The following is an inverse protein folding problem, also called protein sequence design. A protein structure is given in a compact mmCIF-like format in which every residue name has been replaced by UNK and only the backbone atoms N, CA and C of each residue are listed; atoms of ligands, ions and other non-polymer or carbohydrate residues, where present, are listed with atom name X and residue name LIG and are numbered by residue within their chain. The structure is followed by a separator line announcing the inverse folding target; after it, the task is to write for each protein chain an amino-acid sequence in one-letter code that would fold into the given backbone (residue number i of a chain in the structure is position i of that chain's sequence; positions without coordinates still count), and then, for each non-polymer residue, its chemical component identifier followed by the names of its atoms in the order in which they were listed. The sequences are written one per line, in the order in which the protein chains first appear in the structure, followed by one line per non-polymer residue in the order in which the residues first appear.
data_IF_462827892205
#
_entry.id   IF_462827892205
#
_cell.length_a   1.000
_cell.length_b   1.000
_cell.length_c   1.000
_cell.angle_alpha   90.00
_cell.angle_beta   90.00
_cell.angle_gamma   90.00
#
_symmetry.space_group_name_H-M   'P 1'
#
loop_
_entity.id
_entity.type
_entity.pdbx_description
1 polymer ?
#
# COMPACT_ATOMS: atom_id res chain seq x y z
N UNK A 1 11.87 -77.50 26.03
CA UNK A 1 12.21 -75.91 25.90
C UNK A 1 11.87 -74.77 26.54
N UNK A 2 12.35 -74.05 27.14
CA UNK A 2 12.28 -72.97 27.73
C UNK A 2 11.92 -71.85 27.35
N UNK A 3 10.98 -71.09 28.20
CA UNK A 3 10.31 -69.90 27.93
C UNK A 3 11.23 -69.03 27.19
N UNK A 4 10.56 -68.37 26.59
CA UNK A 4 11.29 -67.01 25.58
C UNK A 4 10.39 -66.31 25.12
N UNK A 5 11.43 -65.05 25.54
CA UNK A 5 10.66 -63.72 25.12
C UNK A 5 11.50 -63.02 24.28
N UNK A 6 11.12 -62.61 22.93
CA UNK A 6 11.66 -61.70 22.15
C UNK A 6 11.39 -60.64 22.26
N UNK A 7 12.11 -59.51 21.35
CA UNK A 7 11.42 -58.05 20.98
C UNK A 7 10.68 -58.27 19.29
N UNK A 8 9.97 -58.10 19.16
CA UNK A 8 9.59 -57.88 17.97
C UNK A 8 8.95 -56.71 17.18
N UNK A 9 9.02 -56.62 15.89
CA UNK A 9 8.74 -55.15 15.04
C UNK A 9 7.70 -55.66 14.04
N UNK A 10 7.10 -54.72 14.26
CA UNK A 10 5.93 -55.00 12.87
C UNK A 10 5.58 -53.36 11.91
N UNK A 11 4.96 -53.47 10.63
CA UNK A 11 4.75 -52.51 10.38
C UNK A 11 4.08 -51.58 10.95
N UNK A 12 3.98 -50.08 10.45
CA UNK A 12 3.07 -49.17 10.47
C UNK A 12 3.14 -48.03 9.51
N UNK A 13 2.87 -48.71 8.28
CA UNK A 13 2.82 -47.96 7.25
C UNK A 13 2.04 -46.59 7.50
N UNK A 14 0.24 -46.61 7.86
CA UNK A 14 0.08 -45.43 7.93
C UNK A 14 0.09 -44.76 9.14
N UNK A 15 1.43 -44.85 9.73
CA UNK A 15 2.10 -44.26 10.93
C UNK A 15 0.80 -43.76 12.19
N UNK A 16 0.00 -44.24 12.32
CA UNK A 16 -1.29 -44.43 13.62
C UNK A 16 -0.98 -44.73 14.76
N UNK A 17 0.88 -45.59 15.11
CA UNK A 17 1.32 -46.14 16.37
C UNK A 17 0.51 -47.54 16.68
N UNK A 18 0.04 -48.29 15.33
CA UNK A 18 -0.45 -49.31 15.78
C UNK A 18 0.14 -50.75 14.33
N UNK A 19 0.38 -51.80 14.88
CA UNK A 19 0.67 -52.81 14.00
C UNK A 19 -0.57 -52.93 12.63
N UNK A 20 0.10 -52.82 11.50
CA UNK A 20 -0.45 -53.04 10.22
C UNK A 20 -1.02 -54.55 9.90
N UNK A 21 0.06 -55.15 10.88
CA UNK A 21 0.17 -57.00 10.76
C UNK A 21 0.70 -57.91 11.62
N UNK A 22 0.82 -58.51 11.13
CA UNK A 22 2.10 -59.62 12.53
C UNK A 22 3.60 -58.64 11.92
N UNK A 23 3.83 -59.31 13.66
CA UNK A 23 5.66 -58.93 13.49
C UNK A 23 6.06 -59.51 12.47
N UNK A 24 7.24 -58.31 11.86
CA UNK A 24 8.18 -58.89 10.62
C UNK A 24 9.43 -59.28 10.72
N UNK A 25 10.00 -59.47 11.97
CA UNK A 25 11.07 -59.58 12.70
C UNK A 25 10.93 -59.68 13.89
N UNK A 26 11.73 -60.40 14.65
CA UNK A 26 12.20 -60.60 16.05
C UNK A 26 13.35 -61.06 16.39
N UNK A 27 13.87 -60.65 17.73
CA UNK A 27 15.15 -60.56 18.27
C UNK A 27 15.48 -61.52 19.37
N UNK A 28 15.37 -62.18 19.60
CA UNK A 28 16.32 -62.86 20.99
C UNK A 28 16.29 -61.96 22.16
N UNK A 29 15.25 -61.84 23.49
CA UNK A 29 15.73 -61.39 24.60
C UNK A 29 16.52 -62.46 25.73
N UNK A 30 17.61 -62.55 25.84
CA UNK A 30 18.15 -63.71 26.87
C UNK A 30 17.63 -63.45 28.18
N UNK A 31 16.92 -64.70 28.67
CA UNK A 31 16.33 -64.62 29.58
C UNK A 31 16.71 -64.26 31.27
N UNK A 32 18.09 -64.43 31.05
CA UNK A 32 18.72 -63.78 32.47
C UNK A 32 19.13 -61.96 32.39
N UNK A 33 18.73 -61.71 31.25
CA UNK A 33 18.12 -60.20 31.57
C UNK A 33 16.58 -59.73 31.34
N UNK A 34 15.43 -60.34 31.73
CA UNK A 34 14.37 -60.42 32.20
C UNK A 34 13.56 -61.16 33.75
N UNK A 35 13.11 -60.06 33.95
CA UNK A 35 13.06 -59.57 35.65
C UNK A 35 11.39 -59.44 35.70
N UNK A 36 11.16 -59.82 37.12
CA UNK A 36 9.60 -59.14 37.09
C UNK A 36 9.70 -57.64 37.29
N UNK A 37 8.62 -57.21 36.84
CA UNK A 37 8.86 -55.89 36.80
C UNK A 37 9.07 -54.86 35.80
N UNK A 38 9.96 -53.86 35.66
CA UNK A 38 9.92 -52.85 34.60
C UNK A 38 11.65 -52.89 34.20
N UNK A 39 11.65 -53.76 32.83
CA UNK A 39 13.16 -53.99 32.45
C UNK A 39 13.02 -52.77 30.90
N UNK A 40 14.25 -52.63 30.69
CA UNK A 40 14.91 -51.66 29.60
C UNK A 40 15.75 -52.41 28.67
N UNK A 41 15.17 -52.60 27.33
CA UNK A 41 15.91 -53.19 25.98
C UNK A 41 16.32 -51.63 25.37
N UNK A 42 17.55 -52.14 25.19
CA UNK A 42 18.44 -51.17 23.92
C UNK A 42 17.65 -51.82 22.05
N UNK A 43 16.97 -51.03 21.57
CA UNK A 43 16.80 -51.34 20.33
C UNK A 43 17.56 -51.01 19.01
N UNK A 44 18.74 -51.78 18.40
CA UNK A 44 19.65 -50.83 17.29
C UNK A 44 19.15 -50.90 16.50
N UNK A 45 17.96 -49.47 15.92
CA UNK A 45 17.16 -49.25 14.54
C UNK A 45 18.43 -49.41 13.43
N UNK A 46 19.73 -49.85 13.26
CA UNK A 46 20.52 -50.18 11.98
C UNK A 46 20.33 -51.74 11.84
N UNK A 47 19.75 -52.47 12.29
CA UNK A 47 18.76 -53.92 12.08
C UNK A 47 18.01 -53.93 11.42
N UNK A 48 16.82 -53.40 11.02
CA UNK A 48 15.98 -52.53 10.15
C UNK A 48 16.63 -52.45 8.92
N UNK A 49 17.54 -52.18 8.50
CA UNK A 49 18.08 -51.78 7.30
C UNK A 49 18.98 -52.82 7.10
N UNK A 50 19.71 -53.49 7.99
CA UNK A 50 20.69 -54.93 7.43
C UNK A 50 19.36 -56.27 7.07
N UNK A 51 18.31 -56.10 7.61
CA UNK A 51 17.43 -56.82 7.37
C UNK A 51 16.56 -56.83 6.15
N UNK A 52 16.99 -55.47 5.36
CA UNK A 52 16.12 -55.22 4.42
C UNK A 52 14.36 -54.84 4.51
N UNK A 53 14.51 -54.01 5.64
CA UNK A 53 12.92 -53.92 5.71
C UNK A 53 12.67 -52.22 5.70
N UNK A 54 13.47 -51.57 5.10
CA UNK A 54 13.41 -50.20 4.33
C UNK A 54 13.02 -50.16 3.02
N UNK A 55 12.08 -49.89 2.61
CA UNK A 55 11.38 -48.91 1.14
C UNK A 55 12.20 -48.20 0.87
N UNK A 56 13.21 -48.14 -0.02
CA UNK A 56 14.08 -46.61 -0.83
C UNK A 56 14.40 -46.19 0.34
N UNK A 57 15.16 -47.24 1.60
CA UNK A 57 16.05 -46.51 2.34
C UNK A 57 14.74 -45.49 3.45
N UNK A 58 13.64 -45.79 3.67
CA UNK A 58 12.48 -45.15 4.33
C UNK A 58 11.98 -46.44 5.30
N UNK A 59 11.44 -45.88 6.56
CA UNK A 59 10.60 -47.60 7.25
C UNK A 59 9.76 -46.73 8.59
N UNK A 60 8.57 -47.11 8.74
CA UNK A 60 8.01 -46.98 9.82
C UNK A 60 7.46 -47.62 10.17
N UNK A 61 7.73 -48.21 11.76
CA UNK A 61 7.43 -49.41 12.25
C UNK A 61 6.76 -48.97 13.84
N UNK A 62 6.32 -50.33 14.40
CA UNK A 62 5.97 -50.43 16.19
C UNK A 62 6.81 -51.78 16.36
N UNK A 63 7.54 -50.99 17.66
CA UNK A 63 8.50 -52.22 18.87
C UNK A 63 7.14 -52.85 19.48
N UNK A 64 7.55 -54.35 19.60
CA UNK A 64 6.33 -54.69 20.32
C UNK A 64 7.81 -55.90 21.41
N UNK A 65 6.92 -56.28 22.50
CA UNK A 65 7.49 -58.04 23.27
C UNK A 65 6.71 -59.02 22.74
N UNK A 66 7.10 -60.36 22.40
CA UNK A 66 6.55 -61.56 22.23
C UNK A 66 7.22 -62.30 23.58
N UNK A 67 6.14 -62.83 24.44
CA UNK A 67 6.38 -64.06 25.54
C UNK A 67 5.79 -65.48 25.04
N UNK A 68 6.68 -66.33 25.20
CA UNK A 68 6.28 -67.66 23.88
C UNK A 68 6.11 -68.46 25.81
N UNK A 69 5.49 -69.75 26.40
CA UNK A 69 5.08 -70.28 27.01
C UNK A 69 5.60 -71.93 26.53
N UNK A 70 5.73 -72.52 27.69
CA UNK A 70 6.19 -74.27 27.26
C UNK A 70 4.91 -75.47 26.60
N UNK A 71 3.69 -74.35 26.83
CA UNK A 71 2.66 -75.64 26.62
C UNK A 71 2.05 -74.98 25.03
N UNK A 72 2.93 -73.70 24.38
CA UNK A 72 2.21 -73.03 22.93
C UNK A 72 1.39 -72.03 23.39
N UNK A 73 1.15 -71.37 24.95
CA UNK A 73 0.36 -70.10 24.70
C UNK A 73 1.96 -68.88 24.43
N UNK A 74 1.10 -68.11 23.39
CA UNK A 74 1.87 -66.80 23.46
C UNK A 74 1.12 -65.74 23.88
N UNK A 75 1.69 -64.60 24.68
CA UNK A 75 1.07 -63.23 24.36
C UNK A 75 2.18 -62.23 24.02
N UNK A 76 1.47 -61.15 23.17
CA UNK A 76 2.22 -60.20 22.58
C UNK A 76 1.52 -58.86 22.78
N UNK A 77 2.44 -57.69 23.31
CA UNK A 77 1.89 -56.31 22.96
C UNK A 77 3.10 -55.41 22.52
N UNK A 78 2.53 -53.96 21.90
CA UNK A 78 3.24 -53.18 21.03
C UNK A 78 3.46 -51.80 21.93
N UNK A 79 4.66 -51.39 21.98
CA UNK A 79 4.66 -50.30 22.85
C UNK A 79 3.75 -48.96 22.02
N UNK A 80 3.22 -48.09 22.74
CA UNK A 80 2.50 -47.19 21.93
C UNK A 80 3.56 -45.91 21.40
N UNK A 81 3.44 -45.52 19.90
CA UNK A 81 4.25 -44.43 19.38
C UNK A 81 4.68 -45.50 18.28
N UNK A 82 5.60 -44.49 17.22
CA UNK A 82 5.93 -44.91 16.12
C UNK A 82 7.53 -44.65 16.26
N UNK A 83 8.05 -46.02 15.14
CA UNK A 83 9.92 -45.59 15.00
C UNK A 83 9.58 -45.38 13.80
N UNK A 84 10.50 -44.02 13.02
CA UNK A 84 10.40 -43.94 12.12
C UNK A 84 11.91 -43.88 11.82
N UNK A 85 12.24 -44.70 10.62
CA UNK A 85 14.12 -44.70 10.10
C UNK A 85 14.03 -44.56 8.56
N UNK A 86 14.20 -43.15 8.27
CA UNK A 86 14.94 -42.50 7.35
C UNK A 86 16.39 -42.54 7.01
N UNK A 87 16.97 -42.92 5.78
CA UNK A 87 17.97 -43.18 5.43
C UNK A 87 18.84 -42.02 4.43
N UNK A 88 17.49 -41.46 3.91
CA UNK A 88 17.80 -40.37 2.88
C UNK A 88 16.84 -39.13 3.41
N UNK A 89 17.87 -38.13 3.76
CA UNK A 89 17.52 -36.90 4.45
C UNK A 89 16.89 -35.80 2.62
N UNK A 90 15.67 -35.10 2.83
CA UNK A 90 15.57 -34.30 1.70
C UNK A 90 16.75 -33.63 0.88
N UNK A 91 16.70 -33.04 -0.19
CA UNK A 91 17.21 -32.57 -1.31
C UNK A 91 16.77 -31.25 -1.29
N UNK A 92 17.25 -30.04 -1.72
CA UNK A 92 16.23 -28.83 -2.43
C UNK A 92 17.79 -28.51 -3.06
N UNK A 93 17.16 -27.96 -4.60
CA UNK A 93 18.11 -27.11 -5.46
C UNK A 93 17.44 -25.85 -6.30
N UNK A 94 18.10 -24.68 -5.58
CA UNK A 94 17.38 -23.48 -6.56
C UNK A 94 17.06 -23.56 -8.15
N UNK A 95 15.93 -22.77 -8.39
CA UNK A 95 16.72 -22.94 -10.00
C UNK A 95 16.17 -21.33 -10.48
N UNK A 96 15.33 -20.45 -10.03
CA UNK A 96 14.88 -19.30 -10.40
C UNK A 96 13.75 -17.92 -9.63
N UNK A 97 14.30 -17.36 -9.27
CA UNK A 97 14.91 -16.31 -9.98
C UNK A 97 16.75 -16.22 -9.86
N UNK A 98 17.33 -16.25 -11.60
CA UNK A 98 18.59 -16.40 -11.16
C UNK A 98 19.23 -14.93 -11.19
N UNK A 99 18.66 -13.73 -11.46
CA UNK A 99 18.92 -12.52 -10.81
C UNK A 99 18.18 -11.58 -10.12
N UNK A 100 18.76 -10.21 -9.84
CA UNK A 100 17.96 -9.68 -8.72
C UNK A 100 16.73 -8.82 -9.68
N UNK A 101 15.80 -8.80 -8.77
CA UNK A 101 14.69 -7.72 -9.15
C UNK A 101 13.90 -7.13 -8.29
N UNK A 102 13.36 -5.76 -9.43
CA UNK A 102 12.91 -5.09 -8.22
C UNK A 102 11.59 -5.07 -8.66
N UNK A 103 10.61 -5.75 -7.52
CA UNK A 103 9.03 -6.08 -7.54
C UNK A 103 8.14 -5.41 -7.10
N UNK A 104 6.59 -4.81 -7.48
CA UNK A 104 5.73 -4.33 -6.82
C UNK A 104 5.01 -5.39 -5.83
N UNK A 105 4.51 -5.37 -5.12
CA UNK A 105 4.23 -5.78 -3.43
C UNK A 105 2.67 -6.38 -4.09
N UNK A 106 1.93 -5.63 -5.08
CA UNK A 106 0.83 -6.42 -5.36
C UNK A 106 0.76 -7.42 -6.86
N UNK A 107 2.35 -7.31 -7.35
CA UNK A 107 2.63 -8.28 -8.32
C UNK A 107 2.57 -10.08 -7.75
N UNK A 108 2.13 -11.07 -8.48
CA UNK A 108 2.35 -12.21 -8.32
C UNK A 108 4.14 -12.81 -8.27
N UNK A 109 4.48 -12.83 -8.10
CA UNK A 109 5.63 -13.44 -7.34
C UNK A 109 6.31 -14.78 -7.79
N UNK A 110 6.56 -15.34 -8.75
CA UNK A 110 6.88 -16.68 -9.09
C UNK A 110 8.56 -17.67 -8.92
N UNK A 111 8.43 -18.57 -8.14
CA UNK A 111 9.54 -18.86 -7.63
C UNK A 111 9.66 -20.12 -7.77
N UNK A 112 11.03 -20.66 -8.49
CA UNK A 112 11.09 -22.29 -8.84
C UNK A 112 12.27 -22.75 -8.17
N UNK A 113 12.11 -24.11 -7.32
CA UNK A 113 13.24 -25.03 -6.75
C UNK A 113 12.90 -26.69 -7.03
N UNK A 114 13.97 -27.40 -7.32
CA UNK A 114 13.79 -28.87 -7.42
C UNK A 114 13.68 -29.53 -5.82
N UNK A 115 12.88 -30.28 -6.24
CA UNK A 115 13.32 -30.95 -4.51
C UNK A 115 13.06 -32.79 -4.82
N UNK A 116 13.87 -33.24 -4.35
CA UNK A 116 14.22 -35.06 -4.28
C UNK A 116 13.82 -35.46 -2.49
N UNK A 117 12.85 -36.55 -2.74
CA UNK A 117 12.56 -37.19 -0.82
C UNK A 117 12.30 -38.75 -1.42
N UNK A 118 12.58 -39.67 -0.33
CA UNK A 118 12.04 -40.69 -0.13
C UNK A 118 10.63 -41.23 0.56
N UNK A 119 10.34 -39.74 0.74
CA UNK A 119 8.80 -39.46 1.68
C UNK A 119 8.33 -38.63 1.01
N UNK A 120 6.79 -38.56 1.35
CA UNK A 120 5.99 -37.00 1.23
C UNK A 120 6.76 -36.02 2.48
N UNK A 121 6.78 -34.70 2.01
CA UNK A 121 7.22 -33.96 2.61
C UNK A 121 6.88 -32.52 2.04
N UNK A 122 7.23 -31.53 3.07
CA UNK A 122 7.00 -30.30 2.92
C UNK A 122 7.55 -29.25 2.20
N UNK A 123 7.82 -28.27 1.90
CA UNK A 123 8.48 -27.35 0.98
C UNK A 123 8.26 -25.50 2.18
N UNK A 124 8.72 -24.92 2.69
CA UNK A 124 8.48 -23.20 3.21
C UNK A 124 9.42 -22.68 2.24
N UNK A 125 8.90 -21.30 1.35
CA UNK A 125 9.59 -20.21 0.64
C UNK A 125 9.26 -19.04 1.41
N UNK A 126 10.73 -18.65 1.98
CA UNK A 126 11.05 -17.27 2.59
C UNK A 126 11.42 -16.29 2.33
N UNK A 127 11.58 -14.97 2.67
CA UNK A 127 12.30 -13.83 2.10
C UNK A 127 13.13 -13.48 3.63
N UNK A 128 14.35 -13.68 3.52
CA UNK A 128 15.12 -13.16 4.32
C UNK A 128 15.50 -11.65 4.40
N UNK A 129 15.41 -11.08 5.18
CA UNK A 129 15.94 -9.55 5.24
C UNK A 129 17.05 -9.55 5.46
N UNK A 130 17.95 -10.79 6.04
CA UNK A 130 19.31 -10.19 5.79
C UNK A 130 20.34 -11.63 5.52
N UNK A 131 21.48 -11.87 5.66
CA UNK A 131 22.51 -12.53 4.88
C UNK A 131 22.43 -14.31 5.78
N UNK A 132 21.89 -13.92 6.83
CA UNK A 132 21.37 -15.12 7.75
C UNK A 132 20.72 -15.74 7.90
N UNK A 133 20.54 -16.75 7.06
CA UNK A 133 19.39 -17.71 7.10
C UNK A 133 18.75 -18.68 8.39
N UNK A 134 17.54 -18.59 8.49
CA UNK A 134 17.15 -19.40 9.68
C UNK A 134 17.10 -18.68 10.79
N UNK A 135 17.42 -17.35 11.30
CA UNK A 135 17.62 -16.79 12.84
C UNK A 135 16.14 -15.65 13.24
N UNK A 136 15.19 -16.51 12.11
CA UNK A 136 13.47 -16.37 12.92
C UNK A 136 12.97 -14.92 11.83
N UNK A 137 13.78 -14.39 11.56
CA UNK A 137 13.34 -12.67 10.70
C UNK A 137 12.62 -13.09 9.53
N UNK A 138 13.15 -14.07 9.17
CA UNK A 138 12.52 -14.43 7.66
C UNK A 138 10.88 -14.52 7.55
N UNK A 139 10.59 -13.09 6.33
CA UNK A 139 8.74 -13.60 5.95
C UNK A 139 8.65 -14.98 4.84
N UNK A 140 7.46 -15.39 5.82
CA UNK A 140 7.24 -16.34 4.89
C UNK A 140 6.29 -16.34 3.59
N UNK A 141 6.54 -16.58 2.68
CA UNK A 141 5.87 -15.98 1.08
C UNK A 141 4.92 -17.61 1.07
N UNK A 142 5.58 -18.77 0.79
CA UNK A 142 4.63 -19.87 1.29
C UNK A 142 4.85 -21.27 2.32
N UNK A 143 4.35 -21.36 2.91
CA UNK A 143 4.61 -22.20 3.98
C UNK A 143 4.02 -23.74 3.75
N UNK A 144 4.20 -24.59 4.21
CA UNK A 144 3.92 -25.97 4.42
C UNK A 144 3.55 -26.41 2.84
N UNK A 145 4.22 -26.20 1.72
CA UNK A 145 3.73 -27.45 0.50
C UNK A 145 3.99 -28.29 0.51
N UNK A 146 2.64 -29.19 0.26
CA UNK A 146 2.23 -30.23 0.87
C UNK A 146 3.06 -30.96 -0.51
N UNK A 147 4.29 -32.21 -0.63
CA UNK A 147 4.96 -32.55 -1.94
C UNK A 147 4.87 -34.80 -1.29
N UNK A 148 3.80 -35.01 -2.49
CA UNK A 148 4.01 -36.44 -2.34
C UNK A 148 5.14 -36.96 -2.45
N UNK A 149 5.86 -38.20 -2.12
CA UNK A 149 6.64 -39.27 -2.72
C UNK A 149 6.53 -38.99 -3.99
N UNK A 150 7.75 -38.44 -4.58
CA UNK A 150 8.02 -39.12 -6.06
C UNK A 150 8.08 -40.85 -6.22
N UNK A 151 7.47 -40.95 -7.39
CA UNK A 151 7.35 -42.54 -8.44
C UNK A 151 8.96 -43.12 -8.82
N UNK A 152 10.21 -41.52 -8.81
CA UNK A 152 11.22 -41.91 -8.70
C UNK A 152 11.74 -40.58 -7.80
N UNK A 153 12.44 -41.78 -6.80
CA UNK A 153 13.47 -41.27 -5.90
C UNK A 153 14.74 -40.60 -6.06
N UNK A 154 15.01 -40.96 -6.91
CA UNK A 154 16.29 -40.80 -7.68
C UNK A 154 16.53 -39.42 -8.58
N UNK A 155 14.98 -38.41 -8.86
CA UNK A 155 15.31 -37.24 -9.72
C UNK A 155 14.81 -36.57 -8.64
N UNK A 156 15.41 -35.21 -8.99
CA UNK A 156 15.25 -33.68 -8.48
C UNK A 156 14.27 -33.08 -9.86
N UNK A 157 12.83 -32.99 -9.12
CA UNK A 157 11.83 -32.74 -9.43
C UNK A 157 11.33 -31.00 -9.23
N UNK A 158 11.21 -30.46 -10.63
CA UNK A 158 10.90 -28.99 -10.43
C UNK A 158 9.61 -29.03 -9.93
N UNK A 159 9.61 -27.67 -8.91
CA UNK A 159 8.60 -26.97 -8.28
C UNK A 159 8.07 -25.56 -8.68
N UNK A 160 7.04 -24.95 -8.99
CA UNK A 160 7.14 -23.92 -9.35
C UNK A 160 5.95 -23.39 -8.33
N UNK A 161 6.27 -22.20 -8.01
CA UNK A 161 5.39 -21.98 -6.72
C UNK A 161 4.85 -19.93 -7.03
N UNK A 162 3.74 -19.71 -7.03
CA UNK A 162 3.33 -18.32 -7.61
C UNK A 162 2.59 -17.74 -6.00
N UNK A 163 3.28 -16.59 -5.35
CA UNK A 163 2.80 -16.15 -4.39
C UNK A 163 2.48 -14.64 -4.26
N UNK A 164 1.68 -13.85 -3.73
CA UNK A 164 1.48 -12.92 -3.16
C UNK A 164 2.55 -12.10 -2.41
N UNK A 165 3.29 -10.92 -2.69
CA UNK A 165 3.86 -10.24 -1.72
C UNK A 165 2.99 -9.31 -0.90
N UNK A 166 1.88 -9.33 -0.89
CA UNK A 166 0.68 -8.33 0.33
C UNK A 166 1.46 -8.07 1.46
N UNK A 167 1.83 -8.97 1.45
CA UNK A 167 2.15 -9.62 3.27
C UNK A 167 3.97 -8.83 3.59
N UNK A 168 4.52 -8.77 2.71
CA UNK A 168 6.11 -8.93 2.62
C UNK A 168 5.90 -7.14 3.07
N UNK A 169 6.75 -6.39 3.51
CA UNK A 169 6.95 -4.85 3.63
C UNK A 169 8.22 -4.42 2.68
N UNK A 170 8.21 -3.22 2.32
CA UNK A 170 9.21 -2.90 1.45
C UNK A 170 10.56 -2.91 2.03
N UNK A 171 11.17 -3.67 0.97
CA UNK A 171 12.61 -4.08 1.47
C UNK A 171 13.49 -5.10 0.86
N UNK A 172 14.42 -5.26 1.30
CA UNK A 172 15.63 -5.93 -0.11
C UNK A 172 15.56 -7.26 0.79
N UNK A 173 15.46 -8.66 0.30
CA UNK A 173 15.38 -10.11 0.90
C UNK A 173 16.55 -10.91 -0.16
N UNK A 174 16.82 -11.64 0.65
CA UNK A 174 17.31 -12.65 0.04
C UNK A 174 16.36 -14.01 -0.17
N UNK A 175 16.26 -14.98 -0.57
CA UNK A 175 15.48 -16.37 -0.89
C UNK A 175 15.97 -17.42 0.04
N UNK A 176 15.06 -17.89 0.36
CA UNK A 176 15.34 -19.34 1.45
C UNK A 176 14.48 -20.04 1.23
N UNK A 177 14.78 -21.46 0.77
CA UNK A 177 13.56 -22.48 0.46
C UNK A 177 14.12 -23.97 1.65
N UNK A 178 13.23 -24.34 2.77
CA UNK A 178 13.51 -25.08 3.46
C UNK A 178 12.36 -26.09 3.14
N UNK A 179 13.22 -27.43 3.18
CA UNK A 179 12.56 -28.73 3.04
C UNK A 179 12.25 -29.58 4.03
N UNK A 180 11.44 -30.16 4.49
CA UNK A 180 11.16 -31.04 5.99
C UNK A 180 10.64 -32.50 5.39
N UNK A 181 10.66 -33.44 5.75
CA UNK A 181 10.02 -34.06 5.81
C UNK A 181 9.23 -34.68 7.24
N UNK A 182 9.86 -33.59 8.00
CA UNK A 182 9.50 -34.31 9.38
C UNK A 182 10.45 -34.64 10.65
N UNK A 183 11.55 -35.21 9.70
CA UNK A 183 12.99 -36.20 10.31
C UNK A 183 13.69 -35.45 10.11
N UNK A 184 14.53 -35.17 10.96
CA UNK A 184 16.08 -34.26 11.24
C UNK A 184 17.17 -35.12 10.44
N UNK A 185 17.93 -34.34 9.36
CA UNK A 185 18.16 -33.29 9.05
C UNK A 185 17.29 -32.17 8.07
N UNK A 186 16.52 -31.44 8.00
CA UNK A 186 16.06 -30.37 7.03
C UNK A 186 16.92 -30.61 6.12
N UNK A 187 16.51 -29.80 5.02
CA UNK A 187 17.54 -29.44 3.62
C UNK A 187 16.84 -27.86 3.65
N UNK A 188 17.87 -27.12 3.13
CA UNK A 188 17.66 -25.59 2.53
C UNK A 188 18.34 -25.11 1.76
N UNK A 189 18.22 -24.38 1.26
CA UNK A 189 19.26 -24.07 0.31
C UNK A 189 18.55 -22.13 -0.37
N UNK A 190 19.49 -21.29 -0.31
CA UNK A 190 19.05 -19.93 -1.00
C UNK A 190 19.22 -19.88 -2.38
N UNK A 191 18.51 -18.38 -2.70
CA UNK A 191 18.56 -18.09 -4.28
C UNK A 191 19.48 -17.83 -4.51
N UNK A 192 20.22 -18.50 -5.87
CA UNK A 192 21.49 -17.92 -6.37
C UNK A 192 21.26 -17.94 -7.77
N UNK A 193 22.09 -17.64 -8.59
CA UNK A 193 22.47 -17.08 -9.61
C UNK A 193 23.53 -18.35 -10.08
N UNK A 194 23.66 -18.64 -11.53
CA UNK A 194 24.42 -19.74 -12.50
C UNK A 194 25.75 -19.71 -11.85
N UNK A 195 26.48 -18.38 -11.52
CA UNK A 195 27.48 -18.02 -11.08
C UNK A 195 27.84 -18.58 -9.42
N UNK A 196 26.82 -18.79 -8.71
CA UNK A 196 26.71 -19.14 -6.87
C UNK A 196 26.79 -17.85 -6.05
N UNK A 197 26.64 -16.72 -6.46
CA UNK A 197 26.11 -15.57 -6.24
C UNK A 197 24.82 -15.55 -5.84
N UNK A 198 24.45 -14.43 -4.03
CA UNK A 198 23.32 -14.78 -3.88
C UNK A 198 22.31 -13.89 -5.06
N UNK A 199 20.83 -13.83 -5.37
CA UNK A 199 20.29 -13.68 -6.44
C UNK A 199 18.89 -12.68 -4.92
N UNK A 200 18.61 -11.46 -4.96
CA UNK A 200 17.83 -10.69 -4.17
C UNK A 200 16.64 -9.93 -4.67
N UNK A 201 15.72 -9.92 -3.82
CA UNK A 201 14.29 -9.18 -4.00
C UNK A 201 13.76 -8.22 -3.19
N UNK A 202 13.78 -6.89 -4.79
CA UNK A 202 13.42 -5.41 -4.25
C UNK A 202 12.17 -5.17 -3.66
N UNK A 203 11.48 -5.74 -2.62
CA UNK A 203 10.09 -4.87 -2.12
C UNK A 203 9.95 -3.73 -2.14
N UNK A 204 8.98 -3.17 -2.98
CA UNK A 204 8.79 -1.91 -3.31
C UNK A 204 7.01 -1.66 -3.37
N UNK A 205 6.68 -0.59 -2.58
CA UNK A 205 5.68 0.44 -2.92
C UNK A 205 5.75 1.07 -3.58
N UNK A 206 6.26 1.21 -4.61
CA UNK A 206 6.75 2.64 -5.68
C UNK A 206 6.22 2.12 -7.25
N UNK A 207 5.68 3.04 -7.96
CA UNK A 207 5.45 2.56 -9.28
C UNK A 207 6.72 2.68 -9.56
N UNK A 208 6.36 1.17 -10.36
CA UNK A 208 7.49 0.58 -11.36
C UNK A 208 7.47 -0.19 -12.77
N UNK A 209 7.66 -0.10 -13.68
CA UNK A 209 7.16 -0.68 -15.10
C UNK A 209 6.45 -0.09 -15.29
N UNK A 210 5.20 -0.75 -16.34
CA UNK A 210 3.80 -0.39 -16.50
C UNK A 210 2.70 -0.25 -15.87
N UNK A 211 2.21 0.58 -15.39
CA UNK A 211 0.89 0.72 -14.47
C UNK A 211 -0.10 1.13 -15.34
N UNK A 212 -1.45 0.45 -15.02
CA UNK A 212 -2.06 0.68 -15.77
C UNK A 212 -3.13 1.58 -14.89
N UNK A 213 -3.02 2.91 -15.50
CA UNK A 213 -3.89 4.48 -14.39
C UNK A 213 -5.27 4.20 -14.35
N UNK A 214 -5.91 2.75 -15.08
CA UNK A 214 -7.34 2.25 -14.65
C UNK A 214 -7.06 1.30 -13.52
N UNK A 215 -6.18 1.44 -12.78
CA UNK A 215 -6.05 0.52 -11.47
C UNK A 215 -5.93 1.49 -10.63
N UNK A 216 -5.82 2.62 -10.49
CA UNK A 216 -5.47 3.57 -9.68
C UNK A 216 -6.08 3.65 -8.57
N UNK A 217 -7.44 3.27 -8.65
CA UNK A 217 -8.63 3.84 -8.18
C UNK A 217 -8.04 2.74 -6.69
N UNK A 218 -8.18 1.64 -7.10
CA UNK A 218 -8.27 0.73 -6.16
C UNK A 218 -6.38 0.53 -5.33
N UNK A 219 -5.50 1.42 -5.78
CA UNK A 219 -4.69 1.08 -4.99
C UNK A 219 -3.99 2.04 -4.03
N UNK A 220 -3.28 1.83 -3.07
CA UNK A 220 -2.23 2.73 -2.51
C UNK A 220 -1.59 4.08 -3.44
N UNK A 221 -1.29 3.90 -4.56
CA UNK A 221 -0.57 4.48 -5.23
C UNK A 221 -0.22 5.67 -6.09
N UNK A 222 -1.86 6.15 -5.81
CA UNK A 222 -2.16 7.48 -6.36
C UNK A 222 -3.52 7.39 -6.02
N UNK A 223 -4.09 9.24 -6.59
CA UNK A 223 -5.34 9.42 -6.70
C UNK A 223 -5.73 9.87 -7.97
N UNK A 224 -7.03 10.26 -8.41
CA UNK A 224 -7.30 10.79 -9.24
C UNK A 224 -8.01 12.23 -8.41
N UNK A 225 -7.67 13.27 -9.09
CA UNK A 225 -8.63 14.48 -8.62
C UNK A 225 -9.28 14.88 -9.58
N UNK A 226 -10.64 14.71 -9.41
CA UNK A 226 -11.91 14.98 -10.18
C UNK A 226 -12.29 16.33 -10.54
N UNK A 227 -12.75 16.57 -11.18
CA UNK A 227 -13.51 18.25 -11.47
C UNK A 227 -15.15 17.37 -10.72
N UNK A 228 -15.69 18.87 -10.85
CA UNK A 228 -17.09 18.15 -10.07
C UNK A 228 -18.10 18.66 -11.04
N UNK A 229 -18.13 19.95 -11.57
CA UNK A 229 -19.10 20.37 -12.79
C UNK A 229 -18.61 20.34 -14.75
N UNK A 230 -19.69 19.72 -15.08
CA UNK A 230 -19.54 20.14 -16.56
C UNK A 230 -18.84 21.57 -17.40
N UNK A 231 -17.81 20.94 -18.04
CA UNK A 231 -17.06 21.78 -18.67
C UNK A 231 -16.39 23.33 -17.94
N UNK A 232 -15.57 22.76 -16.61
CA UNK A 232 -15.01 23.55 -15.62
C UNK A 232 -13.79 23.34 -16.04
N UNK A 233 -12.85 22.74 -16.78
CA UNK A 233 -11.57 22.27 -17.17
C UNK A 233 -11.04 22.74 -15.71
N UNK A 234 -11.41 21.22 -15.02
CA UNK A 234 -10.34 21.09 -13.58
C UNK A 234 -9.29 20.07 -14.42
N UNK A 235 -8.26 20.97 -13.79
CA UNK A 235 -6.31 20.84 -14.11
C UNK A 235 -6.23 21.30 -15.57
N UNK A 236 -6.61 22.87 -15.62
CA UNK A 236 -6.20 23.25 -16.83
C UNK A 236 -5.25 24.34 -16.50
N UNK A 237 -4.53 24.19 -15.06
CA UNK A 237 -3.48 24.70 -15.08
C UNK A 237 -3.37 24.33 -13.10
N UNK A 238 -1.67 24.13 -12.97
CA UNK A 238 -1.59 23.41 -11.86
C UNK A 238 0.01 24.19 -11.21
N UNK A 239 0.13 24.70 -9.51
CA UNK A 239 1.18 24.85 -9.37
C UNK A 239 1.48 23.79 -8.11
N UNK A 240 2.74 23.59 -7.45
CA UNK A 240 3.44 23.11 -6.62
C UNK A 240 3.31 24.45 -5.37
N UNK A 241 3.28 24.60 -4.32
CA UNK A 241 3.50 25.30 -3.40
C UNK A 241 4.34 25.19 -2.35
N UNK A 242 5.12 25.36 -1.92
CA UNK A 242 5.94 25.29 -1.16
C UNK A 242 5.08 24.99 0.49
N UNK A 243 5.60 24.40 1.21
CA UNK A 243 4.60 24.31 2.72
C UNK A 243 4.06 25.64 3.75
N UNK A 244 3.60 25.98 3.43
CA UNK A 244 2.26 27.20 3.95
C UNK A 244 1.48 27.07 5.20
N UNK A 245 1.16 25.98 5.70
CA UNK A 245 0.26 25.89 6.93
C UNK A 245 1.55 25.36 7.75
N UNK A 246 2.68 25.26 7.72
CA UNK A 246 3.37 24.67 8.41
C UNK A 246 3.48 23.61 9.23
N UNK A 247 3.30 22.07 8.64
CA UNK A 247 3.44 20.66 8.37
C UNK A 247 4.54 20.15 8.32
N UNK A 248 5.37 20.82 6.98
CA UNK A 248 6.48 20.30 6.73
C UNK A 248 5.91 19.94 5.40
N UNK A 249 4.77 19.27 4.92
CA UNK A 249 4.39 19.54 3.78
C UNK A 249 4.15 20.14 2.47
N UNK A 250 5.03 19.71 1.24
CA UNK A 250 4.44 20.70 0.24
C UNK A 250 2.73 20.63 -0.33
N UNK A 251 2.08 21.66 -0.97
CA UNK A 251 0.83 21.65 -1.01
C UNK A 251 0.93 21.89 -2.69
N UNK A 252 -0.56 21.46 -2.87
CA UNK A 252 -0.46 21.36 -5.24
C UNK A 252 -1.67 22.30 -5.09
N UNK A 253 -1.73 23.60 -5.70
CA UNK A 253 -3.10 23.81 -6.49
C UNK A 253 -3.56 23.22 -7.65
N UNK A 254 -4.79 23.25 -7.45
CA UNK A 254 -5.19 23.09 -9.26
C UNK A 254 -6.09 23.59 -9.40
N UNK A 255 -6.15 24.37 -11.08
CA UNK A 255 -6.96 25.28 -10.91
C UNK A 255 -8.72 24.49 -12.29
N UNK A 256 -10.02 24.92 -11.95
CA UNK A 256 -10.87 24.64 -12.73
C UNK A 256 -11.23 25.92 -13.99
N UNK A 257 -10.59 26.22 -15.04
CA UNK A 257 -10.60 27.76 -15.01
C UNK A 257 -11.96 28.19 -15.53
N UNK A 258 -13.02 27.64 -15.66
CA UNK A 258 -14.56 27.54 -15.46
C UNK A 258 -15.55 26.95 -14.40
N UNK A 259 -14.85 27.15 -13.57
CA UNK A 259 -15.53 26.52 -12.34
C UNK A 259 -16.37 27.13 -11.79
N UNK A 260 -17.54 26.52 -11.17
CA UNK A 260 -18.91 27.10 -10.78
C UNK A 260 -19.24 27.10 -9.29
N UNK A 261 -18.53 28.22 -8.51
CA UNK A 261 -19.06 27.75 -7.15
C UNK A 261 -19.71 27.96 -6.65
N UNK A 262 -20.86 28.94 -7.48
CA UNK A 262 -21.98 29.42 -7.18
C UNK A 262 -22.79 28.96 -8.25
N UNK A 263 -23.74 27.76 -8.27
CA UNK A 263 -24.35 27.39 -9.14
C UNK A 263 -24.90 28.09 -10.44
N UNK A 264 -23.92 28.61 -11.55
CA UNK A 264 -24.72 29.29 -12.78
C UNK A 264 -25.15 28.11 -13.82
N UNK A 265 -26.12 28.86 -15.00
CA UNK A 265 -26.75 27.54 -15.41
C UNK A 265 -25.47 26.80 -16.46
N UNK A 266 -26.18 25.55 -16.57
CA UNK A 266 -25.55 24.42 -17.24
C UNK A 266 -24.75 25.19 -18.24
N UNK A 267 -25.06 25.53 -18.56
CA UNK A 267 -24.59 26.22 -20.17
C UNK A 267 -23.92 27.46 -20.40
N UNK A 268 -23.66 28.38 -18.95
CA UNK A 268 -23.07 29.19 -18.68
C UNK A 268 -21.49 28.49 -18.85
N UNK A 269 -20.18 29.91 -18.77
CA UNK A 269 -18.94 29.56 -18.61
C UNK A 269 -19.09 30.15 -17.14
N UNK A 270 -18.30 29.60 -15.78
CA UNK A 270 -18.06 29.51 -14.55
C UNK A 270 -16.69 31.20 -14.28
N UNK A 271 -16.95 31.82 -13.11
CA UNK A 271 -15.77 32.69 -13.05
C UNK A 271 -14.53 31.85 -12.58
N UNK A 272 -14.13 30.51 -12.89
CA UNK A 272 -13.13 29.94 -12.23
C UNK A 272 -12.90 29.44 -10.66
N UNK A 273 -12.45 28.50 -10.76
CA UNK A 273 -12.06 27.69 -8.98
C UNK A 273 -10.50 27.77 -9.27
N UNK A 274 -9.45 27.87 -8.19
CA UNK A 274 -9.08 27.26 -7.68
C UNK A 274 -8.93 25.96 -6.16
N UNK A 275 -8.28 25.24 -6.42
CA UNK A 275 -7.99 24.56 -5.35
C UNK A 275 -7.17 23.81 -4.64
N UNK A 276 -6.64 24.95 -3.46
CA UNK A 276 -5.50 24.05 -2.80
C UNK A 276 -5.70 23.15 -1.75
N UNK A 277 -4.64 21.96 -1.93
CA UNK A 277 -4.90 20.41 -1.14
C UNK A 277 -3.93 20.89 -0.35
N UNK A 278 -3.88 20.61 0.93
CA UNK A 278 -2.56 20.87 1.81
C UNK A 278 -1.83 19.03 1.93
N UNK A 279 -0.74 19.10 1.71
CA UNK A 279 0.05 17.95 1.35
C UNK A 279 -0.11 16.85 3.03
N UNK A 280 0.09 15.60 2.47
CA UNK A 280 0.46 14.85 3.98
C UNK A 280 1.14 13.55 3.62
N UNK A 281 1.94 13.48 4.02
CA UNK A 281 3.15 12.31 3.68
C UNK A 281 2.27 10.99 4.87
N UNK A 282 1.42 11.44 5.61
CA UNK A 282 0.98 10.27 6.80
C UNK A 282 -0.26 9.61 5.96
N UNK A 283 -1.19 10.41 5.10
CA UNK A 283 -2.38 10.12 4.66
C UNK A 283 -2.23 10.79 3.25
N UNK A 284 -1.62 9.99 2.31
CA UNK A 284 -1.55 10.52 0.79
C UNK A 284 -2.68 10.32 0.40
N UNK A 285 -3.25 11.08 -0.57
CA UNK A 285 -4.44 10.74 -1.29
C UNK A 285 -4.79 9.54 -2.05
N UNK A 286 -5.38 9.06 -2.10
CA UNK A 286 -6.06 7.50 -2.45
C UNK A 286 -6.99 7.54 -3.06
N UNK A 287 -7.98 6.65 -4.41
CA UNK A 287 -8.87 6.38 -4.96
C UNK A 287 -9.15 7.66 -5.77
N UNK A 288 -10.61 8.15 -5.92
CA UNK A 288 -11.06 9.29 -6.72
C UNK A 288 -11.30 10.19 -5.36
N UNK A 289 -11.13 11.73 -5.38
CA UNK A 289 -11.10 12.46 -4.57
C UNK A 289 -11.65 13.60 -5.48
N UNK A 290 -12.97 14.03 -5.34
CA UNK A 290 -13.33 15.40 -6.39
C UNK A 290 -13.19 16.43 -5.87
N UNK A 291 -13.04 17.45 -6.79
CA UNK A 291 -12.21 18.60 -6.03
C UNK A 291 -13.05 19.60 -5.08
N UNK A 292 -14.50 19.63 -5.41
CA UNK A 292 -15.49 20.45 -4.72
C UNK A 292 -15.63 20.09 -3.45
N UNK A 293 -14.38 18.93 -2.96
CA UNK A 293 -14.82 17.74 -1.36
C UNK A 293 -13.62 18.64 -0.59
N UNK A 294 -12.65 19.40 -1.35
CA UNK A 294 -11.51 20.53 -0.58
C UNK A 294 -11.69 21.12 0.11
N UNK A 295 -11.65 21.33 1.33
CA UNK A 295 -12.05 22.33 2.31
C UNK A 295 -13.58 21.19 3.39
N UNK A 296 -14.12 20.45 2.69
CA UNK A 296 -15.32 19.92 3.35
C UNK A 296 -15.26 18.65 3.90
N UNK A 297 -14.21 18.00 4.04
CA UNK A 297 -14.31 16.52 4.34
C UNK A 297 -12.72 16.00 4.26
N UNK A 298 -12.38 14.68 3.43
CA UNK A 298 -11.45 14.02 3.74
C UNK A 298 -9.66 14.67 3.09
N UNK A 299 -10.09 15.86 2.84
CA UNK A 299 -9.29 16.64 1.01
C UNK A 299 -9.28 17.80 2.34
N UNK A 300 -8.06 18.31 3.05
CA UNK A 300 -7.89 19.41 3.77
C UNK A 300 -7.40 19.91 2.80
N UNK A 301 -7.41 21.58 2.58
CA UNK A 301 -7.70 22.39 1.97
C UNK A 301 -8.62 24.07 1.93
N UNK A 302 -7.75 24.35 0.61
CA UNK A 302 -8.83 25.81 0.42
C UNK A 302 -9.01 25.96 -1.07
N UNK A 303 -10.44 26.57 -1.06
CA UNK A 303 -11.16 27.47 -2.33
C UNK A 303 -10.80 28.61 -2.25
N UNK A 304 -10.09 28.72 -3.85
CA UNK A 304 -10.24 30.18 -4.32
C UNK A 304 -11.54 29.86 -5.13
N UNK A 305 -12.82 31.18 -4.95
CA UNK A 305 -13.31 31.41 -6.06
C UNK A 305 -12.70 32.62 -6.88
N UNK A 306 -13.08 32.83 -8.55
CA UNK A 306 -12.38 33.69 -9.17
C UNK A 306 -13.10 34.82 -9.53
N UNK A 307 -12.81 35.65 -10.40
CA UNK A 307 -13.43 36.99 -10.58
C UNK A 307 -15.29 36.77 -11.05
N UNK A 308 -15.78 36.91 -10.26
CA UNK A 308 -17.22 36.96 -10.45
C UNK A 308 -17.84 37.82 -11.98
N UNK A 309 -18.24 37.11 -12.60
CA UNK A 309 -19.40 37.35 -13.99
C UNK A 309 -20.72 37.15 -13.46
N UNK A 310 -21.36 38.03 -14.75
CA UNK A 310 -22.90 37.81 -14.44
C UNK A 310 -23.12 36.97 -15.45
N UNK A 311 -24.29 36.11 -14.94
CA UNK A 311 -24.54 35.11 -14.82
C UNK A 311 -25.11 34.94 -16.44
N UNK A 312 -25.12 33.26 -16.88
CA UNK A 312 -25.04 33.19 -17.76
C UNK A 312 -24.53 33.48 -19.14
N UNK A 313 -23.24 34.29 -18.47
CA UNK A 313 -21.70 34.94 -19.60
C UNK A 313 -21.31 33.68 -20.10
N UNK A 314 -21.12 33.85 -21.76
CA UNK A 314 -20.31 32.76 -22.68
C UNK A 314 -19.12 33.02 -22.99
N UNK A 315 -18.57 34.30 -22.34
CA UNK A 315 -17.28 35.15 -22.84
C UNK A 315 -16.46 35.49 -22.04
N UNK A 316 -16.04 34.40 -21.36
CA UNK A 316 -14.66 35.11 -20.24
C UNK A 316 -13.51 33.84 -20.67
N UNK A 317 -12.33 34.74 -20.25
CA UNK A 317 -11.06 33.24 -20.20
C UNK A 317 -11.17 33.15 -18.85
N UNK A 318 -12.12 33.43 -17.64
CA UNK A 318 -12.02 32.77 -16.41
C UNK A 318 -10.45 32.87 -15.82
N UNK A 319 -10.35 31.90 -14.33
CA UNK A 319 -9.18 31.92 -13.76
C UNK A 319 -8.22 31.11 -14.36
N UNK A 320 -7.31 31.79 -15.75
CA UNK A 320 -6.26 30.76 -16.87
C UNK A 320 -5.68 30.28 -16.26
N UNK A 321 -4.57 30.71 -15.12
CA UNK A 321 -3.19 30.09 -14.61
C UNK A 321 -3.00 30.74 -13.25
N UNK A 322 -2.26 29.78 -12.48
CA UNK A 322 -1.96 30.40 -10.72
C UNK A 322 -0.02 30.37 -10.75
N UNK A 323 0.58 30.67 -10.27
CA UNK A 323 2.17 30.63 -10.16
C UNK A 323 1.98 30.67 -8.74
N UNK A 324 4.00 30.48 -7.94
CA UNK A 324 3.87 30.80 -6.73
C UNK A 324 4.69 31.76 -6.79
N UNK A 325 4.88 32.80 -6.13
CA UNK A 325 5.94 33.82 -6.36
C UNK A 325 6.60 33.79 -4.58
N UNK A 326 8.22 34.10 -4.86
CA UNK A 326 8.91 34.41 -3.38
C UNK A 326 8.17 34.93 -2.66
N UNK A 327 8.63 35.29 -1.43
CA UNK A 327 7.78 36.51 -0.44
C UNK A 327 8.53 37.90 -0.75
N UNK A 328 7.21 38.30 -1.00
CA UNK A 328 7.10 39.79 -1.08
C UNK A 328 6.82 40.62 -0.08
N UNK A 329 6.07 40.26 1.66
CA UNK A 329 5.85 40.91 3.05
C UNK A 329 6.69 40.90 3.69
N UNK A 330 7.71 39.68 3.69
CA UNK A 330 8.69 39.52 4.54
C UNK A 330 7.63 38.58 5.60
N UNK A 331 6.83 38.02 5.80
CA UNK A 331 6.68 36.77 6.67
C UNK A 331 6.98 35.26 6.43
N UNK A 332 6.59 34.66 7.46
CA UNK A 332 7.24 33.42 7.78
C UNK A 332 6.44 32.13 8.80
N UNK A 333 6.61 31.20 8.21
CA UNK A 333 6.41 30.19 9.76
C UNK A 333 7.59 30.49 11.09
N UNK A 334 6.66 29.77 11.91
CA UNK A 334 7.47 29.74 13.16
C UNK A 334 8.85 29.09 13.55
N UNK A 335 8.84 28.55 12.45
CA UNK A 335 10.35 27.60 11.55
C UNK A 335 11.45 28.48 11.09
N UNK A 336 11.09 29.78 10.81
CA UNK A 336 11.55 30.41 9.86
C UNK A 336 11.82 30.26 8.34
N UNK A 337 11.05 29.24 8.06
CA UNK A 337 10.92 29.33 6.50
C UNK A 337 10.05 30.21 5.96
N UNK A 338 10.55 31.11 4.63
CA UNK A 338 9.79 32.47 4.02
C UNK A 338 8.37 31.90 3.13
N UNK A 339 6.90 32.43 3.65
CA UNK A 339 6.09 32.04 3.05
C UNK A 339 5.74 32.78 1.45
N UNK A 340 5.42 31.64 0.24
CA UNK A 340 5.48 32.27 -0.59
C UNK A 340 3.99 32.59 -0.74
N UNK A 341 3.64 34.12 -1.99
CA UNK A 341 2.24 34.85 -2.24
C UNK A 341 1.83 33.69 -3.85
N UNK A 342 0.95 33.82 -3.56
CA UNK A 342 -0.09 33.08 -4.95
C UNK A 342 -0.27 34.20 -5.76
N UNK A 343 -0.04 34.00 -6.85
CA UNK A 343 -0.56 35.03 -8.10
C UNK A 343 -1.60 34.05 -8.84
N UNK A 344 -2.86 34.44 -9.10
CA UNK A 344 -3.78 34.14 -9.67
C UNK A 344 -4.16 34.82 -11.38
N UNK A 345 -3.92 34.21 -12.70
CA UNK A 345 -4.52 35.24 -13.73
C UNK A 345 -5.69 35.07 -14.46
N UNK A 346 -6.70 36.03 -14.96
CA UNK A 346 -7.62 36.72 -15.40
C UNK A 346 -7.26 37.18 -16.34
N UNK A 347 -7.02 36.59 -17.85
CA UNK A 347 -6.68 36.97 -19.25
C UNK A 347 -7.57 37.82 -19.45
N UNK A 348 -9.16 37.65 -19.78
CA UNK A 348 -10.27 38.32 -19.36
C UNK A 348 -11.33 38.33 -18.93
N UNK A 349 -12.20 38.84 -17.61
CA UNK A 349 -13.24 38.83 -17.11
C UNK A 349 -14.08 39.45 -17.33
N UNK A 350 -15.67 39.73 -17.86
CA UNK A 350 -16.35 40.65 -17.36
C UNK A 350 -17.06 40.72 -16.44
N UNK A 351 -16.28 41.52 -14.86
CA UNK A 351 -16.49 41.31 -13.90
C UNK A 351 -17.77 42.03 -13.36
N UNK A 352 -18.20 41.56 -12.69
CA UNK A 352 -19.27 42.31 -11.78
C UNK A 352 -18.86 43.27 -10.44
N UNK A 353 -19.43 44.26 -10.33
CA UNK A 353 -19.22 44.78 -9.14
C UNK A 353 -19.36 44.29 -7.79
N UNK A 354 -18.77 44.03 -6.75
CA UNK A 354 -19.07 43.42 -5.78
C UNK A 354 -20.52 44.23 -4.78
N UNK A 355 -20.41 45.10 -5.09
CA UNK A 355 -21.91 46.11 -4.89
C UNK A 355 -23.13 45.94 -5.21
N UNK A 356 -23.01 45.13 -6.25
CA UNK A 356 -24.20 45.11 -7.12
C UNK A 356 -25.36 44.04 -6.46
N UNK A 357 -26.43 44.04 -6.20
CA UNK A 357 -27.66 43.42 -5.85
C UNK A 357 -28.30 42.93 -6.73
N UNK A 358 -28.02 43.30 -8.01
CA UNK A 358 -28.69 42.62 -8.71
C UNK A 358 -29.44 41.23 -9.10
N UNK A 359 -30.33 40.45 -8.63
CA UNK A 359 -30.73 38.62 -8.88
C UNK A 359 -30.58 38.30 -10.35
N UNK A 360 -30.99 39.76 -11.48
CA UNK A 360 -30.39 39.09 -12.64
C UNK A 360 -29.27 39.06 -13.10
N UNK A 361 -28.38 39.74 -12.62
CA UNK A 361 -27.22 39.59 -12.57
C UNK A 361 -26.17 38.74 -11.88
N UNK A 362 -26.26 38.34 -10.88
CA UNK A 362 -25.65 37.49 -9.92
C UNK A 362 -26.22 36.22 -9.03
N UNK A 363 -26.00 35.48 -8.20
CA UNK A 363 -26.54 34.60 -7.61
C UNK A 363 -26.98 35.66 -6.39
N UNK A 364 -27.73 35.45 -5.62
CA UNK A 364 -27.96 35.91 -3.99
C UNK A 364 -27.03 35.88 -2.95
N UNK A 365 -26.14 34.94 -2.78
CA UNK A 365 -25.46 34.24 -1.87
C UNK A 365 -24.12 34.97 -2.32
N UNK A 366 -24.07 35.80 -3.57
CA UNK A 366 -22.61 36.99 -3.70
C UNK A 366 -22.82 38.13 -3.54
N UNK A 367 -24.81 38.26 -2.97
CA UNK A 367 -24.84 40.39 -2.66
C UNK A 367 -23.87 40.33 -1.27
N UNK A 368 -23.20 42.07 -0.98
CA UNK A 368 -22.52 42.31 -0.58
C UNK A 368 -22.98 42.32 0.93
N UNK A 369 -22.01 41.32 1.74
CA UNK A 369 -22.23 41.13 3.11
C UNK A 369 -21.35 42.40 4.09
N UNK A 370 -20.46 42.91 3.64
CA UNK A 370 -20.17 44.54 4.01
C UNK A 370 -20.77 45.69 3.86
N UNK A 371 -20.61 46.66 4.34
CA UNK A 371 -21.06 47.80 3.95
C UNK A 371 -19.49 48.52 2.87
N UNK A 372 -20.03 49.14 1.93
CA UNK A 372 -18.88 49.46 0.97
C UNK A 372 -17.86 48.35 0.06
N UNK A 373 -18.51 47.49 0.16
CA UNK A 373 -17.97 46.29 -0.43
C UNK A 373 -18.27 46.65 -2.34
N UNK A 374 -17.22 46.70 -3.30
CA UNK A 374 -17.26 47.29 -4.37
C UNK A 374 -16.97 48.55 -4.85
N UNK A 375 -16.51 49.45 -3.85
CA UNK A 375 -16.42 51.00 -4.27
C UNK A 375 -15.30 51.31 -4.72
N UNK A 376 -14.20 49.87 -4.83
CA UNK A 376 -12.79 50.21 -5.35
C UNK A 376 -13.56 50.03 -7.29
N UNK A 377 -14.26 49.31 -7.18
CA UNK A 377 -14.59 48.74 -9.21
C UNK A 377 -15.27 49.65 -9.59
N UNK A 378 -14.91 49.41 -11.06
CA UNK A 378 -16.14 50.35 -11.80
C UNK A 378 -17.51 48.93 -12.28
N UNK A 379 -18.36 49.59 -12.17
CA UNK A 379 -19.46 49.25 -12.02
C UNK A 379 -20.32 49.09 -13.99
N UNK A 380 -20.17 47.93 -14.27
CA UNK A 380 -20.17 48.07 -15.74
C UNK A 380 -21.84 47.40 -15.83
N UNK A 381 -22.53 47.31 -14.31
CA UNK A 381 -24.18 47.11 -14.78
C UNK A 381 -24.95 48.82 -14.06
N UNK A 382 -24.87 49.63 -15.10
CA UNK A 382 -25.44 51.06 -14.93
C UNK A 382 -26.89 50.73 -14.96
N UNK A 383 -27.70 51.55 -14.09
CA UNK A 383 -29.31 51.41 -14.14
C UNK A 383 -30.21 50.31 -14.57
N UNK A 384 -29.75 48.98 -14.15
CA UNK A 384 -30.18 47.71 -14.92
C UNK A 384 -29.73 47.40 -16.22
N UNK A 385 -28.64 47.98 -16.97
CA UNK A 385 -28.16 47.90 -18.45
C UNK A 385 -26.67 47.22 -18.38
N UNK A 386 -26.13 46.73 -18.84
CA UNK A 386 -24.79 45.88 -18.84
C UNK A 386 -23.94 46.74 -19.75
N UNK A 387 -23.00 47.22 -19.86
CA UNK A 387 -21.98 47.60 -20.47
C UNK A 387 -20.89 46.73 -20.40
N UNK A 388 -20.79 46.12 -21.80
CA UNK A 388 -19.44 45.47 -22.27
C UNK A 388 -18.36 45.72 -22.09
N UNK A 389 -17.15 45.27 -21.90
CA UNK A 389 -15.62 45.56 -22.12
C UNK A 389 -15.37 46.76 -21.01
N UNK A 390 -16.41 47.49 -20.36
CA UNK A 390 -15.92 48.35 -19.12
C UNK A 390 -15.62 48.30 -18.14
N UNK A 391 -16.35 46.24 -17.34
CA UNK A 391 -15.50 46.18 -16.27
C UNK A 391 -14.10 46.15 -16.02
N UNK A 392 -13.76 46.34 -14.98
CA UNK A 392 -12.43 45.96 -14.25
C UNK A 392 -11.79 45.08 -14.67
N UNK A 393 -11.67 43.87 -14.83
CA UNK A 393 -10.91 42.81 -15.39
C UNK A 393 -11.24 42.40 -16.82
N UNK A 394 -11.91 43.21 -17.59
CA UNK A 394 -12.34 43.30 -18.92
C UNK A 394 -10.88 43.16 -19.86
N UNK A 395 -10.14 44.11 -19.02
CA UNK A 395 -9.04 44.15 -20.23
C UNK A 395 -7.47 42.96 -19.80
N UNK A 396 -7.95 42.26 -18.67
CA UNK A 396 -7.49 41.23 -17.85
C UNK A 396 -6.74 41.83 -16.70
N UNK A 397 -6.29 40.78 -15.62
CA UNK A 397 -5.54 41.34 -14.42
C UNK A 397 -4.77 39.83 -13.93
N UNK A 398 -4.51 40.44 -12.76
CA UNK A 398 -4.00 39.42 -11.68
C UNK A 398 -4.40 39.93 -10.30
N UNK A 399 -4.67 39.01 -9.80
CA UNK A 399 -5.12 38.66 -8.43
C UNK A 399 -3.15 38.44 -7.38
N UNK A 400 -2.97 38.89 -6.40
CA UNK A 400 -1.77 38.53 -5.52
C UNK A 400 -2.82 38.16 -4.15
N UNK A 401 -2.36 37.32 -3.76
CA UNK A 401 -2.93 36.54 -2.23
C UNK A 401 -1.76 36.80 -1.75
N UNK A 402 -1.78 37.46 -0.55
CA UNK A 402 -0.73 37.52 0.78
C UNK A 402 -1.03 36.09 1.55
N UNK A 403 0.29 35.52 1.93
CA UNK A 403 0.50 34.18 2.97
C UNK A 403 0.50 34.82 4.28
N UNK A 404 0.09 36.27 4.60
CA UNK A 404 -0.56 37.05 5.59
C UNK A 404 -2.07 36.46 6.13
N UNK A 405 -2.48 36.02 4.54
CA UNK A 405 -3.84 35.84 5.00
C UNK A 405 -4.13 34.02 5.85
N UNK A 406 -4.59 34.49 7.00
CA UNK A 406 -4.75 33.16 7.90
C UNK A 406 -5.37 32.24 7.80
N UNK A 407 -6.37 32.49 6.73
CA UNK A 407 -7.35 31.08 6.23
C UNK A 407 -6.45 30.41 5.24
N UNK A 408 -5.25 30.70 4.40
CA UNK A 408 -3.96 30.03 4.13
C UNK A 408 -2.58 29.28 4.88
N UNK A 409 -2.44 29.56 5.81
CA UNK A 409 -1.60 29.04 6.59
C UNK A 409 -1.98 28.23 8.14
N UNK A 410 -3.26 28.36 8.07
CA UNK A 410 -4.05 27.83 9.35
C UNK A 410 -5.56 27.04 8.86
N UNK A 411 -5.10 25.61 8.54
CA UNK A 411 -6.18 24.74 8.30
C UNK A 411 -7.81 24.82 9.09
N UNK A 412 -7.55 25.23 10.58
CA UNK A 412 -8.71 25.49 11.26
C UNK A 412 -8.99 26.83 11.35
N UNK A 413 -8.82 27.73 10.50
CA UNK A 413 -9.54 29.15 10.14
C UNK A 413 -10.74 29.05 9.00
N UNK A 414 -11.69 29.17 8.99
CA UNK A 414 -12.74 29.94 8.27
C UNK A 414 -12.66 31.06 8.32
N UNK A 415 -13.52 31.51 7.14
CA UNK A 415 -13.69 32.89 6.82
C UNK A 415 -14.95 33.54 7.31
N UNK A 416 -15.33 34.93 6.64
CA UNK A 416 -16.77 35.42 7.59
C UNK A 416 -18.13 34.74 7.51
N UNK A 417 -18.45 33.85 6.56
CA UNK A 417 -18.73 33.02 5.88
C UNK A 417 -18.65 32.12 6.60
N UNK A 418 -18.42 31.40 7.35
CA UNK A 418 -18.36 30.18 8.17
C UNK A 418 -17.74 29.02 7.04
N UNK A 419 -16.87 29.35 6.14
CA UNK A 419 -16.08 28.15 5.08
C UNK A 419 -14.97 28.39 4.75
N UNK A 420 -14.54 27.64 3.91
CA UNK A 420 -12.91 27.67 3.86
C UNK A 420 -12.38 27.91 2.26
N UNK A 421 -13.36 29.30 1.91
CA UNK A 421 -13.47 30.09 0.54
C UNK A 421 -12.60 31.25 0.67
N UNK A 422 -11.69 30.94 -0.18
CA UNK A 422 -10.96 32.62 -0.15
C UNK A 422 -11.67 33.30 -1.56
N UNK A 423 -12.47 34.22 -1.74
CA UNK A 423 -12.64 34.88 -2.97
C UNK A 423 -12.18 35.35 -3.40
N UNK A 424 -11.34 35.45 -4.56
CA UNK A 424 -9.85 36.44 -4.88
C UNK A 424 -10.87 38.02 -6.07
N UNK A 425 -11.76 37.90 -5.87
CA UNK A 425 -12.83 39.01 -6.03
C UNK A 425 -12.72 39.91 -5.43
N UNK A 426 -12.64 39.58 -3.94
CA UNK A 426 -12.63 39.97 -2.66
C UNK A 426 -11.23 40.96 -2.22
N UNK A 427 -10.10 40.06 -2.66
CA UNK A 427 -8.83 40.73 -2.32
C UNK A 427 -8.40 42.09 -2.83
N UNK A 428 -8.33 42.59 -1.67
CA UNK A 428 -7.71 44.13 -1.79
C UNK A 428 -8.68 45.29 -1.46
N UNK A 429 -10.11 44.46 -1.67
CA UNK A 429 -11.44 45.43 -1.00
C UNK A 429 -11.56 45.78 0.33
N UNK A 430 -10.95 44.86 0.97
CA UNK A 430 -11.42 44.89 2.66
C UNK A 430 -9.74 45.58 3.01
N UNK A 431 -9.91 46.78 3.64
CA UNK A 431 -9.22 47.61 4.15
C UNK A 431 -9.35 47.77 5.78
N UNK A 432 -9.51 46.31 6.50
CA UNK A 432 -9.61 46.83 8.11
C UNK A 432 -8.41 47.87 8.85
N UNK A 433 -9.03 49.15 8.26
CA UNK A 433 -8.38 50.46 8.96
C UNK A 433 -7.40 51.44 8.33
N UNK A 434 -8.07 51.87 7.30
CA UNK A 434 -7.63 52.76 5.96
C UNK A 434 -8.95 53.41 5.90
N UNK A 435 -9.87 54.46 6.59
CA UNK A 435 -10.28 55.21 5.98
C UNK A 435 -10.22 55.60 4.62
N UNK A 436 -11.07 56.03 3.49
CA UNK A 436 -10.97 56.33 2.30
C UNK A 436 -9.53 57.49 2.30
N UNK A 437 -8.66 57.63 1.09
CA UNK A 437 -7.84 58.67 1.07
C UNK A 437 -8.49 59.22 0.36
N UNK A 438 -8.39 60.61 1.54
CA UNK A 438 -9.35 62.09 0.73
C UNK A 438 -8.17 61.97 -0.20
N UNK A 439 -9.43 62.54 -1.18
CA UNK A 439 -8.83 63.14 -2.69
C UNK A 439 -7.84 64.41 -2.67
N UNK A 440 -7.59 64.55 -1.74
CA UNK A 440 -6.92 66.41 -1.64
C UNK A 440 -5.80 66.91 -2.02
N UNK A 441 -4.90 65.67 -2.54
CA UNK A 441 -3.39 65.94 -3.03
C UNK A 441 -2.93 65.53 -4.49
N UNK A 442 -4.13 65.59 -5.53
CA UNK A 442 -3.83 65.56 -6.82
C UNK A 442 -4.54 66.27 -7.64
N UNK A 443 -4.20 67.22 -7.79
CA UNK A 443 -4.37 68.44 -8.25
C UNK A 443 -2.95 69.20 -9.12
#
# INVERSE_FOLDING_TARGET
MRDTVELIVARDDDQNGAADGAAITSEPIPLTAVHEGTNTYVFNTNSLASKGLLLDQFGSFVLGVRVSGRAGEQAQAYAPGVVIVDGQAPEVQWVNPTSDALVNRDTPWTIQFRTRDNSPHTADVLLDPDANPNNGNEFQLVGDLSLAKPADSSALILRTVSASLAAVPPGTYNYVVRVSDGIPPEASTQGTNPGGGLVRIAVTNRLIGEFDLNNLVDSSRGAILQGFNFNDLAGSSMAAVPDIDGDGDDELIVVSRFGKPYVIERDGVGFGEAYLIYGNRQARLRGIQRLNSVGLGNVPGLVFAGIRNPLNQRWTRGLSDVTVIPDMDGDSLPNGQPLPELVFSFPRVESINLGDEDPGVQHPELFPDLSGMGNLEYNANLTGTWTPNTAQFARGGVVIVSSHNAILSNPGVLNRKFDRVLDLHEVGQMFTGMSPPSLQWYV
#
